data_IF_854762260852
#
_entry.id   IF_854762260852
#
_cell.length_a   1.000
_cell.length_b   1.000
_cell.length_c   1.000
_cell.angle_alpha   90.00
_cell.angle_beta   90.00
_cell.angle_gamma   90.00
#
_symmetry.space_group_name_H-M   'P 1'
#
loop_
_entity.id
_entity.type
_entity.pdbx_description
1 polymer ?
#
# COMPACT_ATOMS: atom_id res chain seq x y z
N UNK A 1 -1.10 15.84 16.17
CA UNK A 1 -2.52 15.35 17.03
C UNK A 1 -2.31 14.44 17.67
N UNK A 2 -1.76 14.29 18.84
CA UNK A 2 -1.40 13.45 19.44
C UNK A 2 -2.22 12.43 20.58
N UNK A 3 -1.97 10.50 19.20
CA UNK A 3 -2.54 9.68 20.28
C UNK A 3 -2.02 9.06 21.39
N UNK A 4 -2.36 9.57 22.14
CA UNK A 4 -2.33 9.44 23.54
C UNK A 4 -2.95 7.45 23.70
N UNK A 5 -1.63 6.39 23.63
CA UNK A 5 -1.88 4.95 23.72
C UNK A 5 -2.01 4.81 25.69
N UNK A 6 -3.04 4.30 25.87
CA UNK A 6 -3.84 4.32 27.28
C UNK A 6 -3.12 2.97 27.72
N UNK A 7 -2.44 2.99 28.52
CA UNK A 7 -1.10 2.25 28.99
C UNK A 7 -2.38 1.52 30.38
N UNK A 8 -2.86 0.79 30.55
CA UNK A 8 -3.82 0.11 31.60
C UNK A 8 -3.28 -0.96 32.27
N UNK A 9 -2.46 -0.76 32.83
CA UNK A 9 -1.33 -1.32 34.60
C UNK A 9 -2.62 -1.83 35.27
N UNK A 10 -2.87 -3.17 35.09
CA UNK A 10 -4.03 -3.79 36.32
C UNK A 10 -2.82 -5.77 36.21
N UNK A 11 -2.82 -5.45 37.75
CA UNK A 11 -1.74 -6.42 37.97
C UNK A 11 -2.66 -7.48 38.44
N UNK A 12 -2.74 -8.64 38.10
CA UNK A 12 -3.46 -10.26 38.54
C UNK A 12 -2.31 -10.76 38.73
N UNK A 13 -1.33 -11.30 39.91
CA UNK A 13 -0.81 -12.12 40.00
C UNK A 13 -1.45 -12.94 40.52
N UNK A 14 -1.07 -14.44 39.67
CA UNK A 14 -1.63 -15.77 39.96
C UNK A 14 -0.71 -16.91 38.67
N UNK A 15 0.19 -17.36 39.11
CA UNK A 15 0.59 -18.84 38.72
C UNK A 15 -0.01 -19.43 37.10
N UNK A 16 1.64 -19.34 36.74
CA UNK A 16 1.66 -19.77 35.58
C UNK A 16 3.46 -19.69 35.09
N UNK A 17 3.96 -20.23 35.90
CA UNK A 17 5.34 -20.16 35.68
C UNK A 17 5.67 -21.78 34.25
N UNK A 18 5.08 -20.94 32.96
CA UNK A 18 6.11 -22.17 31.93
C UNK A 18 5.56 -21.25 30.42
N UNK A 19 5.44 -19.67 30.19
CA UNK A 19 5.17 -19.11 29.44
C UNK A 19 6.18 -17.82 29.09
N UNK A 20 7.23 -17.70 30.03
CA UNK A 20 8.07 -16.54 29.75
C UNK A 20 9.12 -16.48 29.58
N UNK A 21 9.75 -17.68 29.47
CA UNK A 21 11.19 -18.10 28.74
C UNK A 21 11.61 -18.49 27.56
N UNK A 22 10.16 -18.06 26.31
CA UNK A 22 10.56 -18.47 25.04
C UNK A 22 10.74 -17.08 24.29
N UNK A 23 10.73 -15.93 25.13
CA UNK A 23 10.71 -14.09 24.26
C UNK A 23 11.66 -14.29 25.13
N UNK A 24 13.39 -14.89 25.37
CA UNK A 24 14.57 -14.67 25.78
C UNK A 24 15.37 -13.64 24.50
N UNK A 25 16.12 -12.56 24.30
CA UNK A 25 16.51 -12.51 23.42
C UNK A 25 17.39 -13.91 23.11
N UNK A 26 17.46 -14.27 21.85
CA UNK A 26 17.89 -15.54 21.29
C UNK A 26 19.55 -14.68 20.16
N UNK A 27 20.33 -15.65 20.15
CA UNK A 27 21.69 -15.28 19.25
C UNK A 27 20.90 -15.12 17.74
N UNK A 28 21.28 -14.08 17.01
CA UNK A 28 20.82 -14.34 15.32
C UNK A 28 21.73 -15.12 14.98
N UNK A 29 20.44 -15.72 13.86
CA UNK A 29 21.32 -16.69 13.07
C UNK A 29 22.63 -15.72 11.76
N UNK A 30 23.27 -16.27 11.33
CA UNK A 30 24.52 -15.57 10.65
C UNK A 30 23.40 -15.21 9.19
N UNK A 31 22.47 -15.35 8.95
CA UNK A 31 20.97 -15.14 7.84
C UNK A 31 20.69 -13.81 8.19
N UNK A 32 20.12 -13.91 9.98
CA UNK A 32 19.10 -12.81 10.60
C UNK A 32 20.35 -11.38 11.04
N UNK A 33 21.29 -11.81 11.05
CA UNK A 33 22.14 -10.83 11.34
C UNK A 33 22.72 -9.94 10.04
N UNK A 34 23.09 -10.70 8.80
CA UNK A 34 23.22 -10.14 7.72
C UNK A 34 22.12 -9.36 6.99
N UNK A 35 20.68 -9.74 7.89
CA UNK A 35 19.34 -8.88 7.27
C UNK A 35 19.54 -7.61 8.11
N UNK A 36 19.97 -7.95 9.21
CA UNK A 36 19.80 -6.67 10.23
C UNK A 36 21.07 -5.96 9.92
N UNK A 37 22.38 -6.32 9.38
CA UNK A 37 22.92 -5.35 8.98
C UNK A 37 22.98 -4.61 7.73
N UNK A 38 22.35 -5.02 6.66
CA UNK A 38 21.84 -4.49 5.56
C UNK A 38 20.69 -3.44 6.14
N UNK A 39 20.05 -3.97 6.66
CA UNK A 39 18.47 -3.13 7.29
C UNK A 39 19.02 -2.13 7.69
N UNK A 40 19.98 -2.07 8.80
CA UNK A 40 20.51 -0.65 9.91
C UNK A 40 20.94 0.00 9.15
N UNK A 41 22.08 -0.38 7.96
CA UNK A 41 22.58 0.66 6.73
C UNK A 41 22.10 0.78 6.13
N UNK A 42 21.10 0.40 5.05
CA UNK A 42 20.40 1.07 4.86
C UNK A 42 18.61 2.46 5.41
N UNK A 43 18.86 1.81 6.34
CA UNK A 43 18.05 2.60 7.26
C UNK A 43 18.39 4.42 7.45
N UNK A 44 19.70 4.06 7.27
CA UNK A 44 20.55 5.35 7.22
C UNK A 44 20.71 6.44 6.13
N UNK A 45 20.70 6.30 5.37
CA UNK A 45 20.25 6.50 4.03
C UNK A 45 19.01 7.13 4.02
N UNK A 46 18.72 8.77 3.77
CA UNK A 46 17.92 9.56 3.88
C UNK A 46 17.40 9.60 2.22
N UNK A 47 16.49 8.45 1.58
CA UNK A 47 16.38 8.18 0.49
C UNK A 47 14.96 8.91 0.03
N UNK A 48 14.33 9.48 0.56
CA UNK A 48 13.29 10.97 0.84
C UNK A 48 13.46 11.51 -0.48
N UNK A 49 12.33 12.05 -1.18
CA UNK A 49 12.70 13.51 -2.17
C UNK A 49 13.40 14.63 -2.01
N UNK A 50 14.41 14.79 -3.07
CA UNK A 50 15.30 16.13 -2.70
C UNK A 50 16.47 16.12 -2.00
N UNK A 51 16.72 14.40 -1.09
CA UNK A 51 17.78 14.73 -0.52
C UNK A 51 19.01 13.92 -1.19
N UNK A 52 18.76 12.86 -2.39
CA UNK A 52 19.79 13.16 -3.15
C UNK A 52 20.77 11.40 -2.28
N UNK A 53 20.44 10.46 -1.73
CA UNK A 53 20.96 9.72 -1.13
C UNK A 53 20.26 8.19 -1.62
N UNK A 54 19.57 7.95 -3.10
CA UNK A 54 18.91 6.89 -3.94
C UNK A 54 20.23 6.47 -4.42
N UNK A 55 21.02 7.39 -4.86
CA UNK A 55 22.53 6.52 -5.63
C UNK A 55 23.43 5.92 -4.42
N UNK A 56 23.39 6.32 -3.52
CA UNK A 56 24.14 5.94 -2.48
C UNK A 56 24.02 4.49 -1.79
N UNK A 57 22.63 4.59 -1.80
CA UNK A 57 21.83 3.31 -1.53
C UNK A 57 21.87 2.05 -2.35
N UNK A 58 21.82 2.22 -3.52
CA UNK A 58 21.41 1.80 -4.46
C UNK A 58 23.13 1.30 -4.77
N UNK A 59 24.41 1.55 -4.57
CA UNK A 59 25.34 1.71 -5.18
C UNK A 59 25.63 0.64 -3.65
N UNK A 60 25.20 0.82 -2.25
CA UNK A 60 25.91 -0.44 -0.87
C UNK A 60 25.13 -0.92 -1.78
N UNK A 61 23.58 -1.51 -2.10
CA UNK A 61 22.88 -2.76 -2.24
C UNK A 61 23.95 -3.41 -3.48
N UNK A 62 24.50 -3.06 -4.44
CA UNK A 62 24.83 -3.31 -5.76
C UNK A 62 26.66 -4.05 -4.94
N UNK A 63 27.12 -3.41 -4.65
CA UNK A 63 28.09 -3.45 -3.81
C UNK A 63 27.89 -5.15 -2.75
N UNK A 64 27.32 -5.43 -2.06
CA UNK A 64 26.37 -6.67 -1.33
C UNK A 64 26.34 -7.76 -2.11
N UNK A 65 25.79 -7.47 -3.07
CA UNK A 65 25.57 -8.31 -4.55
C UNK A 65 26.04 -8.85 -5.11
N UNK A 66 26.97 -8.20 -5.54
CA UNK A 66 28.29 -8.24 -6.59
C UNK A 66 29.12 -9.36 -5.42
N UNK A 67 29.42 -8.74 -4.24
CA UNK A 67 29.99 -9.79 -3.08
C UNK A 67 29.54 -10.80 -2.93
N UNK A 68 28.47 -11.43 -2.98
CA UNK A 68 28.18 -12.33 -2.75
C UNK A 68 28.04 -13.27 -4.40
N UNK A 69 28.65 -12.69 -5.28
CA UNK A 69 28.68 -13.30 -6.72
C UNK A 69 27.52 -13.35 -7.70
N UNK A 70 26.90 -12.42 -7.62
CA UNK A 70 26.19 -12.14 -8.22
C UNK A 70 27.05 -11.19 -9.84
N UNK A 71 26.50 -11.80 -10.75
CA UNK A 71 27.53 -10.93 -12.17
C UNK A 71 26.69 -9.34 -12.30
N UNK A 72 27.93 -8.35 -13.05
CA UNK A 72 27.31 -7.29 -13.44
C UNK A 72 26.31 -7.33 -14.03
N UNK A 73 26.11 -7.91 -14.99
CA UNK A 73 24.97 -8.17 -15.97
C UNK A 73 23.68 -8.57 -15.46
N UNK A 74 23.75 -9.04 -14.04
CA UNK A 74 22.40 -9.79 -13.40
C UNK A 74 22.09 -8.02 -12.31
N UNK A 75 23.02 -6.94 -12.53
CA UNK A 75 22.61 -6.04 -11.26
C UNK A 75 22.22 -4.63 -12.55
N UNK A 76 20.97 -4.47 -12.78
CA UNK A 76 20.65 -3.48 -13.30
C UNK A 76 19.95 -2.16 -12.82
N UNK A 77 20.85 -1.45 -12.92
CA UNK A 77 20.97 0.41 -12.71
C UNK A 77 19.95 0.74 -13.25
N UNK A 78 18.98 1.68 -13.21
CA UNK A 78 18.31 2.47 -14.56
C UNK A 78 18.08 3.93 -13.46
N UNK A 79 18.46 5.03 -14.24
CA UNK A 79 18.53 6.12 -13.94
C UNK A 79 17.30 7.06 -13.97
N UNK A 80 16.37 7.61 -13.13
CA UNK A 80 15.12 8.07 -13.77
C UNK A 80 15.00 9.65 -12.89
N UNK A 81 14.13 10.71 -13.22
CA UNK A 81 13.70 11.53 -13.13
C UNK A 81 12.15 12.06 -12.60
N UNK A 82 11.73 11.76 -11.28
CA UNK A 82 10.59 11.68 -10.77
C UNK A 82 10.54 13.55 -10.49
N UNK A 83 9.97 13.81 -11.28
CA UNK A 83 9.34 15.70 -11.05
C UNK A 83 10.36 16.35 -10.96
N UNK A 84 11.44 16.25 -11.55
CA UNK A 84 12.71 17.00 -11.05
C UNK A 84 13.63 16.68 -10.24
N UNK A 85 13.62 15.48 -8.91
CA UNK A 85 14.14 14.87 -8.49
C UNK A 85 14.84 13.37 -9.16
N UNK A 86 15.75 13.96 -9.32
CA UNK A 86 16.60 12.35 -9.54
C UNK A 86 16.54 11.05 -8.47
N UNK A 87 16.30 9.85 -9.45
CA UNK A 87 16.14 9.00 -8.17
C UNK A 87 16.92 7.62 -9.51
N UNK A 88 16.87 6.22 -8.51
CA UNK A 88 17.10 5.43 -9.49
C UNK A 88 16.29 3.99 -9.15
N UNK A 89 16.28 3.15 -9.91
CA UNK A 89 15.46 1.56 -9.66
C UNK A 89 16.68 0.78 -10.15
N UNK A 90 16.61 -0.33 -9.57
CA UNK A 90 17.24 -1.64 -9.53
C UNK A 90 16.78 -3.19 -9.23
N UNK A 91 17.00 -3.20 -10.61
CA UNK A 91 16.79 -5.03 -10.45
C UNK A 91 17.78 -5.65 -10.82
N UNK A 92 17.57 -6.98 -9.75
CA UNK A 92 18.14 -7.94 -9.88
C UNK A 92 17.62 -9.41 -10.40
N UNK A 93 18.97 -9.85 -11.13
CA UNK A 93 18.30 -11.59 -11.12
C UNK A 93 18.65 -12.26 -10.71
N UNK A 94 18.37 -13.23 -10.81
CA UNK A 94 18.90 -14.49 -9.89
C UNK A 94 18.27 -15.58 -10.76
N UNK A 95 19.39 -15.91 -11.75
CA UNK A 95 19.33 -17.40 -13.18
C UNK A 95 19.03 -18.32 -12.45
N UNK A 96 18.29 -19.21 -12.74
CA UNK A 96 17.68 -20.65 -12.66
C UNK A 96 18.09 -21.25 -13.45
N UNK A 97 17.86 -22.58 -13.54
CA UNK A 97 17.95 -23.86 -14.55
C UNK A 97 17.41 -23.95 -15.67
N UNK A 98 16.68 -23.46 -15.42
CA UNK A 98 15.36 -23.48 -16.62
C UNK A 98 14.81 -24.57 -16.26
N UNK A 99 14.80 -25.58 -15.42
CA UNK A 99 14.65 -26.93 -15.53
C UNK A 99 12.88 -27.15 -15.04
N UNK A 100 12.39 -26.06 -14.52
CA UNK A 100 10.89 -26.39 -14.41
C UNK A 100 10.11 -25.84 -15.70
N UNK A 101 10.69 -25.15 -17.08
CA UNK A 101 10.23 -24.50 -18.16
C UNK A 101 9.20 -23.82 -17.55
N UNK A 102 9.13 -22.95 -16.40
CA UNK A 102 8.11 -22.25 -15.68
C UNK A 102 8.64 -20.50 -16.13
N UNK A 103 7.52 -19.67 -15.83
CA UNK A 103 7.80 -18.30 -16.23
C UNK A 103 8.25 -17.94 -15.18
N UNK A 104 9.34 -16.79 -14.94
CA UNK A 104 9.96 -16.11 -13.85
C UNK A 104 9.45 -15.74 -13.00
N UNK A 105 9.46 -15.42 -11.49
CA UNK A 105 8.86 -14.82 -10.40
C UNK A 105 9.90 -13.07 -10.30
N UNK A 106 8.69 -12.25 -9.89
CA UNK A 106 9.47 -11.13 -9.64
C UNK A 106 8.71 -10.90 -8.23
N UNK A 107 9.94 -9.93 -7.63
CA UNK A 107 9.60 -9.47 -5.98
C UNK A 107 10.12 -8.16 -5.67
N UNK A 108 8.84 -7.61 -5.47
CA UNK A 108 8.73 -6.17 -5.40
C UNK A 108 9.29 -5.43 -3.98
N UNK A 109 9.72 -4.20 -3.95
CA UNK A 109 9.95 -3.22 -2.63
C UNK A 109 10.32 -2.20 -2.91
N UNK A 110 10.06 -0.50 -2.38
CA UNK A 110 10.23 0.21 -2.97
C UNK A 110 11.69 1.08 -1.91
N UNK A 111 12.64 1.51 -2.48
CA UNK A 111 13.65 2.06 -1.59
C UNK A 111 13.59 3.35 -0.59
N UNK A 112 12.83 4.55 -1.38
CA UNK A 112 12.77 5.44 -1.32
C UNK A 112 11.61 5.35 0.04
N UNK A 113 11.30 6.29 0.49
CA UNK A 113 10.63 6.81 1.95
C UNK A 113 9.93 8.10 1.97
N UNK A 114 8.78 8.16 2.56
CA UNK A 114 8.37 10.07 2.54
C UNK A 114 9.40 10.42 3.98
N UNK A 115 9.73 11.78 3.47
CA UNK A 115 10.54 12.43 4.49
C UNK A 115 10.11 12.76 6.06
N UNK A 116 10.82 12.84 6.76
CA UNK A 116 11.06 12.94 8.09
C UNK A 116 11.66 14.16 8.78
N UNK A 117 10.47 14.79 9.48
CA UNK A 117 11.62 15.89 9.85
C UNK A 117 12.25 15.41 11.51
N UNK A 118 13.53 15.95 11.63
CA UNK A 118 13.87 15.49 12.90
C UNK A 118 13.19 15.58 14.28
N UNK A 119 12.81 16.89 14.28
CA UNK A 119 12.13 18.09 14.94
C UNK A 119 10.84 17.33 15.56
N UNK A 120 10.02 16.62 14.52
CA UNK A 120 8.70 15.49 15.06
C UNK A 120 9.03 14.55 15.24
N UNK A 121 10.18 13.81 15.51
CA UNK A 121 10.37 12.64 16.48
C UNK A 121 11.41 12.64 17.71
N UNK A 122 10.88 11.26 18.42
CA UNK A 122 11.78 11.36 19.77
C UNK A 122 13.02 10.60 19.57
N UNK A 123 13.27 10.05 18.58
CA UNK A 123 14.68 9.71 18.15
C UNK A 123 15.40 9.87 16.70
N UNK A 124 15.94 9.85 16.26
CA UNK A 124 16.60 10.64 14.79
C UNK A 124 16.07 9.42 13.95
N UNK A 125 15.09 9.65 12.80
CA UNK A 125 14.57 9.16 12.09
C UNK A 125 15.62 8.52 10.71
N UNK A 126 16.48 8.27 10.49
CA UNK A 126 17.79 7.83 10.06
C UNK A 126 18.53 7.01 10.64
N UNK A 127 18.35 6.44 11.57
CA UNK A 127 19.24 5.57 12.71
C UNK A 127 18.35 4.86 13.32
N UNK A 128 18.46 3.90 12.49
CA UNK A 128 18.15 2.35 13.37
C UNK A 128 18.16 2.22 14.97
N UNK A 129 17.18 2.11 15.35
CA UNK A 129 16.93 2.19 16.96
C UNK A 129 15.94 1.26 16.92
N UNK A 130 16.98 0.13 17.95
CA UNK A 130 16.20 -1.20 18.95
C UNK A 130 15.58 -0.84 20.03
N UNK A 131 14.59 -0.76 20.40
CA UNK A 131 13.83 -0.71 21.87
C UNK A 131 12.79 -1.23 22.31
N UNK A 132 12.84 -2.08 23.56
CA UNK A 132 12.14 -3.16 24.30
C UNK A 132 11.59 -3.95 22.58
N UNK A 133 12.18 -4.49 22.24
CA UNK A 133 11.95 -5.42 20.62
C UNK A 133 11.32 -4.76 19.40
N UNK A 134 10.81 -3.69 20.20
CA UNK A 134 10.96 -2.85 18.22
C UNK A 134 11.91 -2.10 17.76
N UNK A 135 11.41 -2.06 16.37
CA UNK A 135 12.65 -0.99 15.34
C UNK A 135 12.10 0.03 15.54
N UNK A 136 12.41 1.22 15.85
CA UNK A 136 12.55 2.87 15.37
C UNK A 136 12.85 3.41 13.83
N UNK A 137 12.43 3.97 13.28
CA UNK A 137 13.27 4.53 12.33
C UNK A 137 12.15 4.69 10.88
N UNK A 138 12.62 6.02 9.92
CA UNK A 138 12.27 6.54 8.88
C UNK A 138 12.39 5.01 7.92
N UNK A 139 11.36 4.15 7.45
CA UNK A 139 11.41 2.87 6.45
C UNK A 139 11.68 1.71 7.19
N UNK A 140 11.57 1.74 8.83
CA UNK A 140 11.51 0.17 9.12
C UNK A 140 10.58 -0.51 8.64
N UNK A 141 9.13 0.08 8.48
CA UNK A 141 7.96 -1.01 7.86
C UNK A 141 7.93 -0.76 6.40
N UNK A 142 8.19 0.81 5.79
CA UNK A 142 7.89 1.29 4.94
C UNK A 142 8.74 1.39 4.14
N UNK A 143 9.56 0.60 3.20
CA UNK A 143 9.71 -0.32 2.50
C UNK A 143 11.30 -0.94 2.73
N UNK A 144 12.12 -0.36 3.75
CA UNK A 144 13.32 -0.73 3.78
C UNK A 144 13.25 -2.06 4.38
N UNK A 145 12.66 -2.71 5.31
CA UNK A 145 12.58 -3.70 5.66
C UNK A 145 12.66 -4.91 4.17
N UNK A 146 11.60 -4.71 3.42
CA UNK A 146 11.36 -5.42 2.18
C UNK A 146 12.45 -5.61 1.94
N UNK A 147 13.02 -4.58 0.99
CA UNK A 147 14.56 -4.50 0.73
C UNK A 147 15.43 -5.20 1.38
N UNK A 148 15.72 -4.96 2.68
CA UNK A 148 16.55 -5.98 3.08
C UNK A 148 16.48 -7.17 3.42
N UNK A 149 15.29 -7.82 3.47
CA UNK A 149 14.66 -9.13 3.93
C UNK A 149 14.96 -9.78 2.37
N UNK A 150 14.98 -8.86 1.29
CA UNK A 150 14.86 -9.57 -0.03
C UNK A 150 16.18 -9.99 -0.52
N UNK A 151 17.30 -8.31 -0.35
CA UNK A 151 18.41 -8.61 -0.46
C UNK A 151 19.34 -9.61 0.50
N UNK A 152 18.97 -9.92 1.37
CA UNK A 152 19.61 -10.61 2.29
C UNK A 152 19.14 -12.19 2.12
N UNK A 153 18.18 -12.39 1.64
CA UNK A 153 18.02 -13.64 1.33
C UNK A 153 17.91 -13.83 -0.03
N UNK A 154 18.62 -12.84 -1.15
CA UNK A 154 19.14 -13.40 -1.95
C UNK A 154 20.99 -14.15 -2.29
N UNK A 155 21.54 -12.80 -1.30
CA UNK A 155 22.52 -13.21 -0.82
C UNK A 155 22.97 -14.82 -0.41
N UNK A 156 21.99 -15.18 0.91
CA UNK A 156 22.03 -16.15 1.53
C UNK A 156 22.25 -17.34 0.33
N UNK A 157 21.15 -17.37 -0.42
CA UNK A 157 20.74 -18.32 -1.61
C UNK A 157 21.92 -18.80 -2.22
N UNK A 158 22.67 -17.71 -2.85
CA UNK A 158 23.45 -17.32 -3.54
C UNK A 158 24.99 -17.85 -2.92
N UNK A 159 25.49 -17.80 -1.98
CA UNK A 159 26.72 -17.86 -1.44
C UNK A 159 26.17 -19.53 -0.55
N UNK A 160 24.93 -20.45 -0.47
CA UNK A 160 24.69 -21.54 -0.11
C UNK A 160 25.01 -22.76 -1.42
N UNK A 161 24.95 -21.76 -2.75
CA UNK A 161 24.91 -22.47 -4.13
C UNK A 161 23.74 -22.82 -3.93
N UNK A 162 22.51 -22.22 -3.80
CA UNK A 162 21.26 -22.72 -4.20
C UNK A 162 21.13 -22.26 -5.91
N UNK A 163 20.09 -23.37 -6.36
CA UNK A 163 20.13 -23.06 -7.79
C UNK A 163 18.94 -23.13 -8.25
N UNK A 164 17.84 -22.13 -8.46
CA UNK A 164 16.23 -22.20 -8.49
C UNK A 164 16.34 -22.71 -10.36
N UNK A 165 15.02 -23.15 -9.92
CA UNK A 165 14.53 -24.42 -10.94
C UNK A 165 13.66 -22.96 -12.46
N UNK A 166 13.89 -21.77 -12.29
CA UNK A 166 13.62 -21.02 -12.42
C UNK A 166 14.18 -19.47 -12.01
N UNK A 167 14.34 -18.25 -13.19
CA UNK A 167 14.79 -17.29 -12.63
C UNK A 167 13.97 -16.59 -11.58
N UNK A 168 14.47 -16.06 -11.09
CA UNK A 168 13.86 -14.64 -10.20
C UNK A 168 14.14 -13.81 -9.94
N UNK A 169 13.90 -12.61 -9.89
CA UNK A 169 13.77 -10.96 -10.37
C UNK A 169 13.49 -10.30 -8.77
N UNK A 170 14.29 -9.71 -8.43
CA UNK A 170 13.98 -8.32 -7.25
C UNK A 170 13.84 -7.16 -8.01
N UNK A 171 12.91 -6.28 -8.23
CA UNK A 171 12.76 -5.23 -8.66
C UNK A 171 12.37 -4.10 -7.70
N UNK A 172 13.56 -3.13 -7.60
CA UNK A 172 13.44 -1.86 -6.27
C UNK A 172 13.12 -0.27 -7.04
N UNK A 173 11.87 0.04 -6.90
CA UNK A 173 11.88 1.01 -6.95
C UNK A 173 12.31 2.50 -6.20
N UNK A 174 12.62 3.53 -7.06
CA UNK A 174 12.83 4.89 -6.02
C UNK A 174 12.23 6.05 -6.25
N UNK A 175 11.05 5.83 -6.06
CA UNK A 175 10.50 6.89 -6.27
C UNK A 175 8.61 6.77 -5.74
N UNK A 176 8.18 5.31 -4.93
CA UNK A 176 6.96 4.98 -4.87
C UNK A 176 5.84 6.14 -4.13
N UNK A 177 6.82 6.59 -3.25
CA UNK A 177 5.91 7.63 -2.38
C UNK A 177 5.68 9.14 -2.83
N UNK A 178 6.23 9.05 -4.27
CA UNK A 178 6.13 9.88 -4.73
C UNK A 178 5.74 10.52 -6.43
N UNK A 179 6.29 10.50 -7.30
CA UNK A 179 6.20 10.56 -9.05
C UNK A 179 5.24 8.69 -8.99
N UNK A 180 6.08 8.12 -8.70
CA UNK A 180 6.23 6.26 -9.35
C UNK A 180 6.29 6.15 -10.52
N UNK A 181 7.51 6.86 -11.15
CA UNK A 181 8.15 7.32 -12.46
C UNK A 181 9.16 5.85 -12.78
N UNK A 182 10.19 5.78 -11.83
CA UNK A 182 10.62 4.47 -11.84
C UNK A 182 9.64 2.93 -11.62
N UNK A 183 9.12 3.14 -11.32
CA UNK A 183 7.94 2.09 -10.69
C UNK A 183 7.09 1.59 -12.22
N UNK A 184 6.47 2.72 -12.73
CA UNK A 184 5.72 2.56 -13.88
C UNK A 184 6.81 2.16 -15.16
N UNK A 185 8.04 2.67 -15.21
CA UNK A 185 8.91 2.43 -16.46
C UNK A 185 9.45 0.66 -15.77
N UNK A 186 10.27 0.83 -14.87
CA UNK A 186 10.35 -0.92 -14.22
C UNK A 186 8.99 -2.12 -14.71
N UNK A 187 8.19 -1.71 -14.18
CA UNK A 187 6.88 -2.48 -14.74
C UNK A 187 6.61 -2.92 -16.17
N UNK A 188 6.87 -1.57 -17.27
CA UNK A 188 6.76 -2.00 -18.40
C UNK A 188 8.31 -2.75 -18.84
N UNK A 189 9.48 -2.99 -18.56
CA UNK A 189 10.34 -3.27 -18.98
C UNK A 189 10.62 -4.86 -18.13
N UNK A 190 9.96 -5.16 -16.92
CA UNK A 190 9.58 -6.32 -16.78
C UNK A 190 8.52 -7.16 -17.65
N UNK A 191 7.59 -6.32 -17.94
CA UNK A 191 6.35 -7.04 -19.06
C UNK A 191 7.25 -7.47 -20.43
N UNK A 192 8.15 -6.34 -20.63
CA UNK A 192 9.00 -6.31 -22.16
C UNK A 192 9.77 -7.40 -22.06
N UNK A 193 10.38 -8.15 -20.95
CA UNK A 193 12.32 -8.25 -21.08
C UNK A 193 12.11 -9.99 -19.79
N UNK A 194 10.97 -10.00 -18.89
CA UNK A 194 10.67 -10.90 -17.98
C UNK A 194 9.46 -11.64 -18.11
N UNK A 195 8.55 -11.16 -18.64
CA UNK A 195 6.88 -11.73 -18.40
C UNK A 195 6.81 -12.84 -17.27
N UNK A 196 6.32 -12.42 -16.41
CA UNK A 196 6.80 -13.50 -15.02
C UNK A 196 5.37 -14.16 -14.93
N UNK A 197 5.27 -15.65 -14.06
CA UNK A 197 4.13 -16.06 -13.93
C UNK A 197 3.40 -15.53 -12.89
N UNK A 198 3.93 -14.98 -12.09
CA UNK A 198 3.29 -13.45 -10.95
C UNK A 198 4.11 -12.34 -10.56
N UNK A 199 3.50 -11.76 -9.90
CA UNK A 199 4.21 -10.94 -8.95
C UNK A 199 4.24 -10.97 -7.19
N UNK A 200 5.46 -10.67 -6.58
CA UNK A 200 5.23 -10.60 -4.81
C UNK A 200 5.14 -9.46 -4.87
N UNK A 201 4.60 -8.47 -3.62
CA UNK A 201 4.98 -7.36 -3.26
C UNK A 201 5.23 -7.54 -1.69
N UNK A 202 6.54 -6.93 -1.50
CA UNK A 202 6.77 -6.99 0.24
C UNK A 202 5.85 -5.91 0.98
N UNK A 203 5.29 -4.66 0.41
CA UNK A 203 5.15 -3.57 0.36
C UNK A 203 3.71 -3.52 1.58
N UNK A 204 3.19 -4.45 1.28
CA UNK A 204 1.96 -4.54 2.08
C UNK A 204 1.52 -6.38 2.53
N UNK A 205 0.37 -6.63 3.43
CA UNK A 205 0.01 -7.70 3.84
C UNK A 205 0.97 -7.56 5.73
N UNK A 206 1.25 -8.99 5.63
CA UNK A 206 1.72 -8.87 7.31
C UNK A 206 1.30 -9.78 8.11
N UNK A 207 1.40 -10.00 9.21
CA UNK A 207 0.74 -10.92 10.50
C UNK A 207 0.22 -9.96 10.96
N UNK A 208 -1.02 -10.12 11.30
CA UNK A 208 -1.80 -9.70 12.40
C UNK A 208 -1.26 -10.45 13.99
N UNK A 209 -1.06 -9.68 14.82
CA UNK A 209 -0.82 -10.13 16.07
C UNK A 209 -1.88 -9.82 17.32
N UNK A 210 -1.88 -10.97 18.62
CA UNK A 210 -2.34 -10.79 19.32
C UNK A 210 -1.68 -9.94 20.41
N UNK A 211 -2.41 -9.18 21.78
CA UNK A 211 -1.38 -8.63 22.90
C UNK A 211 -0.72 -9.67 23.32
N UNK A 212 -0.59 -10.88 23.13
CA UNK A 212 0.60 -11.46 23.44
C UNK A 212 1.63 -11.94 22.62
N UNK A 213 1.29 -11.43 21.71
CA UNK A 213 2.30 -11.65 19.73
C UNK A 213 1.99 -12.84 19.32
N UNK A 214 1.01 -13.62 19.88
CA UNK A 214 0.45 -15.17 19.04
C UNK A 214 -0.30 -14.38 18.19
N UNK A 215 0.20 -15.12 16.59
CA UNK A 215 -0.63 -15.19 15.33
C UNK A 215 -1.68 -15.11 15.22
N UNK A 216 -2.17 -14.18 14.54
CA UNK A 216 -3.95 -14.50 14.52
C UNK A 216 -3.60 -14.69 12.94
N UNK A 217 -3.64 -13.68 12.29
CA UNK A 217 -3.81 -14.18 10.84
C UNK A 217 -2.55 -13.36 9.96
N UNK A 218 -2.71 -14.04 8.74
CA UNK A 218 -1.48 -13.40 7.85
C UNK A 218 -2.51 -12.65 6.72
N UNK A 219 -2.32 -11.37 6.57
CA UNK A 219 -3.30 -10.75 5.68
C UNK A 219 -2.52 -11.13 4.01
N UNK A 220 -3.20 -11.18 3.59
CA UNK A 220 -2.80 -11.24 1.88
C UNK A 220 -3.51 -9.98 1.07
N UNK A 221 -2.31 -9.42 0.42
CA UNK A 221 -3.30 -7.95 -0.71
C UNK A 221 -3.30 -8.57 -2.03
N UNK A 222 -4.94 -8.41 -2.61
CA UNK A 222 -4.76 -9.00 -3.61
C UNK A 222 -5.69 -7.75 -4.62
N UNK A 223 -5.68 -6.68 -3.85
CA UNK A 223 -6.18 -5.33 -4.63
C UNK A 223 -6.27 -4.07 -4.06
N UNK A 224 -6.12 -3.21 -4.72
CA UNK A 224 -6.04 -1.57 -4.41
C UNK A 224 -7.00 -1.11 -4.99
N UNK A 225 -7.23 0.01 -4.65
CA UNK A 225 -7.99 0.78 -5.24
C UNK A 225 -7.70 1.90 -5.37
N UNK A 226 -8.37 2.73 -6.95
CA UNK A 226 -7.73 3.36 -7.56
C UNK A 226 -7.92 4.76 -7.15
N UNK A 227 -6.98 5.35 -7.05
CA UNK A 227 -6.73 6.94 -6.45
C UNK A 227 -7.15 7.67 -7.76
N UNK A 228 -7.88 8.66 -7.28
CA UNK A 228 -8.46 9.65 -8.37
C UNK A 228 -8.64 10.92 -8.21
N UNK A 229 -8.41 12.43 -8.57
CA UNK A 229 -9.27 13.26 -8.02
C UNK A 229 -9.74 14.16 -8.69
N UNK A 230 -10.64 14.37 -8.88
CA UNK A 230 -11.72 15.40 -9.78
C UNK A 230 -11.81 16.72 -9.15
N UNK A 231 -11.17 17.46 -10.20
CA UNK A 231 -11.59 19.05 -9.40
C UNK A 231 -13.08 19.58 -10.28
N UNK A 232 -13.55 19.71 -9.13
CA UNK A 232 -15.68 20.00 -9.41
C UNK A 232 -15.38 21.91 -9.44
N UNK A 233 -15.58 22.64 -10.79
CA UNK A 233 -15.58 23.87 -10.90
C UNK A 233 -16.70 24.60 -11.19
N UNK A 234 -16.94 24.91 -10.67
CA UNK A 234 -18.36 26.37 -11.24
C UNK A 234 -17.30 27.71 -11.69
N UNK A 235 -18.32 28.27 -12.33
CA UNK A 235 -17.62 29.19 -13.22
C UNK A 235 -19.20 30.25 -13.71
N UNK A 236 -18.60 31.57 -13.27
CA UNK A 236 -19.83 32.75 -13.53
C UNK A 236 -19.31 33.80 -13.60
N UNK A 237 -19.77 34.66 -14.76
CA UNK A 237 -19.92 35.76 -14.92
C UNK A 237 -18.82 37.46 -14.07
N UNK A 238 -19.19 36.45 -12.95
CA UNK A 238 -18.51 37.61 -11.64
C UNK A 238 -19.77 39.03 -11.47
N UNK A 239 -19.20 39.59 -11.00
CA UNK A 239 -19.97 41.45 -10.80
C UNK A 239 -19.25 41.76 -9.48
N UNK A 240 -20.24 42.99 -9.00
CA UNK A 240 -20.40 43.28 -7.53
C UNK A 240 -21.43 43.09 -6.65
N UNK A 241 -20.46 43.06 -5.08
CA UNK A 241 -21.43 42.31 -4.27
C UNK A 241 -22.48 43.03 -3.98
N UNK A 242 -22.75 44.21 -4.17
CA UNK A 242 -24.03 45.29 -4.46
C UNK A 242 -25.17 44.81 -5.00
N UNK A 243 -24.98 44.30 -6.30
CA UNK A 243 -26.00 44.08 -7.34
C UNK A 243 -25.87 42.27 -7.16
N UNK A 244 -26.35 41.75 -6.20
CA UNK A 244 -26.75 40.33 -5.93
C UNK A 244 -27.17 39.55 -7.26
N UNK A 245 -26.50 38.38 -7.61
CA UNK A 245 -27.11 37.49 -8.90
C UNK A 245 -27.80 36.51 -8.11
N UNK A 246 -28.78 35.78 -9.36
CA UNK A 246 -28.94 34.62 -8.83
C UNK A 246 -28.19 33.53 -8.96
N UNK A 247 -26.80 33.39 -10.10
CA UNK A 247 -26.12 32.62 -10.39
C UNK A 247 -24.61 33.69 -9.89
N UNK A 248 -24.18 32.47 -8.84
CA UNK A 248 -23.36 32.64 -7.73
C UNK A 248 -22.28 31.37 -8.10
N UNK A 249 -21.02 31.22 -8.18
CA UNK A 249 -19.88 30.26 -8.30
C UNK A 249 -20.23 29.52 -6.92
N UNK A 250 -20.23 29.89 -5.94
CA UNK A 250 -19.90 29.43 -4.36
C UNK A 250 -21.12 28.86 -4.66
N UNK A 251 -22.30 29.55 -4.55
CA UNK A 251 -23.59 28.60 -4.24
C UNK A 251 -23.32 27.20 -5.02
N UNK A 252 -23.52 28.02 -5.88
CA UNK A 252 -23.49 26.71 -7.36
C UNK A 252 -22.37 25.72 -7.27
N UNK A 253 -21.24 25.80 -6.59
CA UNK A 253 -20.55 24.48 -5.66
C UNK A 253 -20.93 23.75 -4.25
N UNK A 254 -21.33 24.76 -3.66
CA UNK A 254 -21.66 24.53 -2.18
C UNK A 254 -22.62 23.38 -2.71
N UNK A 255 -23.62 23.62 -3.52
CA UNK A 255 -24.63 22.68 -4.07
C UNK A 255 -23.99 21.28 -4.60
N UNK A 256 -23.49 21.26 -5.16
CA UNK A 256 -22.97 20.63 -5.97
C UNK A 256 -22.38 19.23 -4.92
N UNK A 257 -21.28 20.00 -3.85
CA UNK A 257 -20.80 19.20 -3.19
C UNK A 257 -21.75 18.80 -1.89
N UNK A 258 -22.93 19.26 -1.58
CA UNK A 258 -23.80 18.69 -1.08
C UNK A 258 -24.40 17.67 -1.36
N UNK A 259 -25.04 17.15 -2.74
CA UNK A 259 -25.06 16.43 -3.65
C UNK A 259 -23.89 15.00 -3.59
N UNK A 260 -22.89 15.48 -3.69
CA UNK A 260 -21.57 14.90 -3.95
C UNK A 260 -21.72 14.00 -2.79
N UNK A 261 -21.56 14.56 -1.23
CA UNK A 261 -21.37 14.19 -0.02
C UNK A 261 -22.83 12.84 -0.01
N UNK A 262 -23.70 13.29 -0.87
CA UNK A 262 -24.96 11.84 -0.39
C UNK A 262 -24.98 11.22 -1.67
N UNK A 263 -24.32 11.42 -2.64
CA UNK A 263 -23.62 10.32 -3.69
C UNK A 263 -23.31 8.80 -2.94
N UNK A 264 -23.97 7.82 -3.19
CA UNK A 264 -23.63 6.53 -3.16
C UNK A 264 -23.75 5.72 -3.77
N UNK A 265 -22.25 4.88 -4.15
CA UNK A 265 -21.99 3.74 -5.14
C UNK A 265 -22.69 2.72 -4.70
N UNK A 266 -22.50 2.01 -5.60
CA UNK A 266 -23.44 0.59 -5.42
C UNK A 266 -22.23 -0.04 -4.22
N UNK A 267 -23.10 -1.46 -3.72
CA UNK A 267 -21.66 -2.29 -2.92
C UNK A 267 -21.57 -3.00 -4.02
N UNK A 268 -20.00 -3.44 -4.01
CA UNK A 268 -18.94 -4.08 -5.08
C UNK A 268 -19.13 -5.58 -4.28
N UNK A 269 -19.77 -6.50 -4.39
CA UNK A 269 -19.56 -7.98 -3.88
C UNK A 269 -18.07 -8.80 -4.48
N UNK A 270 -17.53 -9.29 -4.35
CA UNK A 270 -16.34 -10.47 -4.80
C UNK A 270 -15.98 -11.29 -3.71
N UNK A 271 -15.50 -12.35 -4.17
CA UNK A 271 -14.83 -13.48 -3.71
C UNK A 271 -13.77 -12.58 -2.33
N UNK A 272 -12.98 -12.25 -2.67
CA UNK A 272 -12.09 -11.47 -1.57
C UNK A 272 -13.16 -10.60 -0.73
N UNK A 273 -13.91 -9.56 -0.83
CA UNK A 273 -14.72 -9.14 0.11
C UNK A 273 -15.65 -9.69 1.56
N UNK A 274 -16.16 -10.94 0.72
CA UNK A 274 -16.64 -11.84 1.42
C UNK A 274 -15.72 -12.68 2.13
N UNK A 275 -14.75 -13.14 1.90
CA UNK A 275 -13.63 -13.47 2.81
C UNK A 275 -12.75 -12.49 3.73
N UNK A 276 -13.02 -11.27 3.47
CA UNK A 276 -12.45 -10.46 4.36
C UNK A 276 -13.52 -10.24 5.42
N UNK A 277 -15.16 -9.64 4.94
CA UNK A 277 -15.57 -9.56 6.15
C UNK A 277 -16.10 -10.72 7.22
N UNK A 278 -15.80 -12.12 6.24
CA UNK A 278 -15.99 -13.65 6.81
C UNK A 278 -14.74 -14.02 8.10
N UNK A 279 -13.71 -13.40 7.38
CA UNK A 279 -12.80 -13.65 8.96
C UNK A 279 -12.80 -12.43 10.21
N UNK A 280 -13.12 -11.55 9.13
CA UNK A 280 -12.85 -10.30 10.31
C UNK A 280 -13.79 -10.36 11.69
N UNK A 281 -15.21 -10.72 10.78
CA UNK A 281 -16.03 -10.73 11.95
C UNK A 281 -16.41 -11.65 12.59
N UNK A 282 -15.25 -12.69 12.76
CA UNK A 282 -14.74 -13.67 14.17
C UNK A 282 -14.50 -12.73 14.87
N UNK A 283 -13.32 -11.99 14.81
CA UNK A 283 -12.28 -11.50 15.77
C UNK A 283 -13.32 -9.63 16.26
N UNK A 284 -14.52 -9.52 15.00
CA UNK A 284 -14.52 -8.01 15.93
C UNK A 284 -16.19 -8.41 16.75
N UNK A 285 -16.36 -8.01 18.15
CA UNK A 285 -17.62 -8.49 18.79
C UNK A 285 -18.58 -7.58 18.38
N UNK A 286 -19.82 -7.86 18.83
CA UNK A 286 -20.87 -6.81 18.89
C UNK A 286 -21.69 -6.69 17.44
N UNK A 287 -22.53 -6.27 17.03
CA UNK A 287 -23.66 -6.29 15.70
C UNK A 287 -22.72 -5.83 14.54
N UNK A 288 -21.51 -4.93 14.57
CA UNK A 288 -20.58 -4.92 13.89
C UNK A 288 -20.23 -6.09 13.39
N UNK A 289 -19.27 -7.06 14.33
CA UNK A 289 -18.57 -8.28 13.33
C UNK A 289 -19.94 -9.48 13.06
N UNK A 290 -21.13 -9.29 13.83
CA UNK A 290 -22.39 -10.15 13.25
C UNK A 290 -22.72 -9.67 11.35
N UNK A 291 -22.88 -8.55 11.42
CA UNK A 291 -22.77 -7.55 10.25
C UNK A 291 -21.98 -8.40 9.19
N UNK A 292 -20.75 -8.10 9.31
CA UNK A 292 -19.50 -8.41 8.63
C UNK A 292 -19.87 -10.22 8.33
N UNK A 293 -20.18 -11.15 9.82
CA UNK A 293 -20.61 -12.23 8.84
C UNK A 293 -21.69 -13.17 8.13
N UNK A 294 -22.83 -11.93 8.34
CA UNK A 294 -24.27 -12.30 7.51
C UNK A 294 -23.71 -11.89 6.27
N UNK A 295 -23.18 -10.64 5.66
CA UNK A 295 -22.78 -9.65 4.38
C UNK A 295 -21.29 -10.83 4.14
N UNK A 296 -20.57 -11.77 4.33
CA UNK A 296 -20.32 -12.56 4.24
C UNK A 296 -20.83 -13.77 3.40
N UNK A 297 -22.25 -14.12 4.05
CA UNK A 297 -22.76 -15.39 3.66
C UNK A 297 -23.82 -14.87 2.55
N UNK A 298 -24.35 -13.36 2.44
CA UNK A 298 -25.69 -13.17 2.18
C UNK A 298 -24.78 -11.08 1.96
N UNK A 299 -24.25 -11.06 0.30
CA UNK A 299 -24.05 -10.06 0.32
C UNK A 299 -25.36 -8.75 -0.22
N UNK A 300 -26.15 -9.20 -0.15
CA UNK A 300 -27.17 -8.44 -0.15
C UNK A 300 -28.29 -8.05 0.94
N UNK A 301 -27.69 -8.14 2.19
CA UNK A 301 -28.46 -7.89 3.37
C UNK A 301 -28.59 -6.55 3.45
N UNK A 302 -29.24 -6.01 3.33
CA UNK A 302 -29.86 -4.16 3.58
C UNK A 302 -28.75 -3.89 4.85
N UNK A 303 -29.29 -4.55 5.96
CA UNK A 303 -29.23 -4.14 7.64
C UNK A 303 -27.62 -4.59 7.50
N UNK A 304 -26.85 -5.30 7.34
CA UNK A 304 -25.28 -5.44 7.36
C UNK A 304 -24.57 -4.67 6.56
N UNK A 305 -24.93 -4.71 5.45
CA UNK A 305 -24.53 -3.57 4.49
C UNK A 305 -24.39 -1.90 5.09
N UNK A 306 -25.65 -1.45 5.72
CA UNK A 306 -25.82 -0.56 6.55
C UNK A 306 -25.11 -0.60 7.48
N UNK A 307 -24.95 -1.43 8.49
CA UNK A 307 -24.08 -1.41 10.01
C UNK A 307 -22.54 -0.87 9.45
N UNK A 308 -21.99 -2.18 8.01
CA UNK A 308 -20.69 -1.87 7.97
C UNK A 308 -20.36 -0.89 7.14
N UNK A 309 -21.72 -0.14 6.46
CA UNK A 309 -21.46 0.94 5.87
C UNK A 309 -20.79 2.41 6.48
N UNK A 310 -21.35 2.06 7.85
CA UNK A 310 -21.58 3.17 8.95
C UNK A 310 -20.21 3.73 9.49
N UNK A 311 -18.97 2.69 9.94
CA UNK A 311 -18.11 2.37 10.10
C UNK A 311 -16.75 2.89 8.65
N UNK A 312 -16.03 4.08 8.84
CA UNK A 312 -15.13 4.67 8.37
C UNK A 312 -14.27 3.63 7.93
N UNK A 313 -13.88 3.02 8.74
CA UNK A 313 -12.61 1.89 8.35
C UNK A 313 -13.05 0.76 7.28
N UNK A 314 -14.78 0.89 7.08
CA UNK A 314 -14.79 -0.98 6.81
C UNK A 314 -15.63 -0.14 5.29
N UNK A 315 -16.43 1.08 4.94
CA UNK A 315 -17.16 1.48 3.77
C UNK A 315 -16.46 1.28 2.45
N UNK A 316 -14.88 1.65 2.88
CA UNK A 316 -14.40 1.60 1.46
C UNK A 316 -13.87 0.06 0.88
N UNK A 317 -14.36 -0.97 1.39
CA UNK A 317 -13.73 -1.92 1.33
C UNK A 317 -15.41 -2.96 0.56
N UNK A 318 -16.69 -2.21 0.97
CA UNK A 318 -17.82 -2.08 -0.07
C UNK A 318 -17.89 -1.92 -1.40
N UNK A 319 -17.43 -0.12 -1.46
CA UNK A 319 -17.70 0.28 -2.66
C UNK A 319 -16.81 1.75 -3.03
N UNK A 320 -16.91 2.56 -4.12
CA UNK A 320 -16.23 3.22 -4.23
C UNK A 320 -16.52 4.63 -3.34
N UNK A 321 -15.53 5.46 -3.36
CA UNK A 321 -15.62 6.09 -2.03
C UNK A 321 -15.48 7.50 -2.27
N UNK A 322 -15.86 8.77 -2.91
CA UNK A 322 -15.40 10.11 -3.01
C UNK A 322 -16.23 11.20 -1.83
N UNK A 323 -14.62 11.95 -1.35
CA UNK A 323 -14.67 12.80 -0.52
C UNK A 323 -13.77 13.98 -1.19
N UNK A 324 -14.51 15.30 -0.82
CA UNK A 324 -14.43 16.62 -0.95
C UNK A 324 -13.00 17.05 0.27
N UNK A 325 -12.09 17.24 -0.11
CA UNK A 325 -10.58 17.53 0.47
C UNK A 325 -10.04 18.84 0.52
N UNK A 326 -10.21 19.70 -0.56
CA UNK A 326 -9.91 21.12 -0.58
C UNK A 326 -10.82 21.83 -1.49
N UNK A 327 -10.83 23.21 -1.35
CA UNK A 327 -11.81 24.44 -1.64
C UNK A 327 -10.86 25.81 -1.92
N UNK A 328 -11.40 25.85 -3.05
CA UNK A 328 -10.15 27.22 -3.45
C UNK A 328 -11.67 27.96 -3.93
N UNK A 329 -12.04 29.31 -3.99
CA UNK A 329 -13.44 30.46 -4.44
C UNK A 329 -13.42 31.71 -3.51
N UNK A 330 -12.88 32.61 -4.51
CA UNK A 330 -13.14 34.35 -4.57
C UNK A 330 -12.03 34.71 -4.62
N UNK A 331 -11.96 36.36 -4.30
CA UNK A 331 -10.84 36.85 -3.89
C UNK A 331 -10.80 38.02 -3.43
N UNK A 332 -12.08 39.08 -2.97
CA UNK A 332 -12.33 39.98 -2.68
C UNK A 332 -13.97 39.80 -1.68
N UNK A 333 -14.12 40.47 -0.72
CA UNK A 333 -15.49 40.86 -0.09
C UNK A 333 -16.13 41.27 -1.10
N UNK A 334 -16.00 42.78 -2.29
CA UNK A 334 -17.11 42.92 -2.78
C UNK A 334 -17.05 43.02 -4.24
N UNK A 335 -16.88 41.36 -4.37
CA UNK A 335 -16.66 41.15 -5.86
C UNK A 335 -17.89 39.57 -5.73
N UNK A 336 -18.26 39.49 -6.84
CA UNK A 336 -19.08 37.87 -6.78
C UNK A 336 -17.81 37.01 -7.64
N UNK A 337 -17.80 35.82 -7.07
CA UNK A 337 -16.38 35.30 -7.62
C UNK A 337 -17.20 34.92 -9.04
N UNK A 338 -15.90 34.91 -9.87
CA UNK A 338 -15.61 34.41 -11.23
C UNK A 338 -15.83 32.95 -11.10
N UNK A 339 -14.87 32.27 -10.44
CA UNK A 339 -14.37 31.08 -10.05
C UNK A 339 -14.67 29.98 -7.88
N UNK A 340 -15.96 28.99 -8.42
CA UNK A 340 -15.20 28.55 -7.47
C UNK A 340 -14.81 26.77 -7.60
N UNK A 341 -13.98 26.09 -6.80
CA UNK A 341 -13.55 24.80 -7.23
C UNK A 341 -13.21 23.93 -6.04
N UNK A 342 -13.44 22.88 -6.13
CA UNK A 342 -13.02 22.01 -5.29
C UNK A 342 -12.35 20.77 -5.59
N UNK A 343 -11.45 20.02 -5.06
CA UNK A 343 -10.90 18.60 -5.19
C UNK A 343 -11.76 17.57 -4.42
N UNK A 344 -12.13 16.96 -5.35
CA UNK A 344 -13.00 15.72 -5.02
C UNK A 344 -12.18 14.56 -5.11
N UNK A 345 -11.46 14.01 -4.21
CA UNK A 345 -10.86 12.71 -4.24
C UNK A 345 -11.88 11.49 -4.13
N UNK A 346 -11.43 10.70 -5.08
CA UNK A 346 -12.52 9.24 -4.64
C UNK A 346 -11.21 8.04 -5.19
N UNK A 347 -11.57 6.86 -3.92
CA UNK A 347 -10.91 5.47 -3.89
C UNK A 347 -11.89 4.60 -4.92
N UNK A 348 -11.84 4.29 -6.19
CA UNK A 348 -12.62 3.71 -7.00
C UNK A 348 -12.47 1.60 -7.18
N UNK A 349 -13.43 1.83 -6.70
CA UNK A 349 -13.30 -0.09 -6.47
C UNK A 349 -12.99 -1.01 -7.65
N UNK A 350 -11.96 -1.97 -7.29
CA UNK A 350 -11.11 -2.02 -8.42
C UNK A 350 -12.20 -2.99 -9.67
N UNK A 351 -12.12 -2.76 -11.18
CA UNK A 351 -13.56 -2.93 -11.85
C UNK A 351 -14.83 -1.80 -11.77
N UNK A 352 -14.40 -1.08 -11.31
CA UNK A 352 -15.65 -0.24 -11.67
C UNK A 352 -15.13 1.11 -12.81
N UNK A 353 -14.02 1.53 -12.69
CA UNK A 353 -13.82 1.92 -13.92
C UNK A 353 -13.94 3.78 -13.58
N UNK A 354 -12.92 4.19 -13.61
CA UNK A 354 -12.69 5.98 -13.37
C UNK A 354 -13.59 6.55 -14.07
N UNK A 355 -13.55 6.83 -15.54
CA UNK A 355 -14.87 7.39 -16.14
C UNK A 355 -16.66 7.11 -15.71
N UNK A 356 -16.46 5.75 -15.23
CA UNK A 356 -18.27 5.21 -14.73
C UNK A 356 -17.78 6.68 -13.25
N UNK A 357 -17.23 6.40 -12.73
CA UNK A 357 -17.66 7.08 -11.25
C UNK A 357 -17.06 8.61 -12.08
N UNK A 358 -16.74 9.57 -12.80
CA UNK A 358 -16.52 10.58 -13.56
C UNK A 358 -18.17 10.95 -13.27
N UNK A 359 -18.86 10.06 -14.67
CA UNK A 359 -20.09 10.21 -15.19
C UNK A 359 -20.95 10.14 -13.46
N UNK A 360 -20.90 9.49 -12.62
CA UNK A 360 -21.56 9.46 -11.72
C UNK A 360 -21.73 10.98 -10.75
N UNK A 361 -20.01 11.41 -11.03
CA UNK A 361 -20.09 12.42 -10.37
C UNK A 361 -20.74 14.01 -11.22
N UNK A 362 -20.94 13.79 -12.30
CA UNK A 362 -21.60 14.72 -13.42
C UNK A 362 -22.87 14.60 -12.98
N UNK A 363 -23.44 13.38 -13.17
CA UNK A 363 -25.18 13.36 -12.68
C UNK A 363 -25.61 13.92 -11.50
N UNK A 364 -24.59 13.22 -10.34
CA UNK A 364 -24.84 13.92 -8.98
C UNK A 364 -24.38 15.92 -8.64
N UNK A 365 -23.95 16.10 -9.35
CA UNK A 365 -23.34 17.60 -10.13
C UNK A 365 -24.74 18.24 -10.48
N UNK A 366 -25.28 17.77 -11.00
CA UNK A 366 -26.91 18.54 -12.06
C UNK A 366 -26.86 19.88 -12.38
N UNK A 367 -25.94 20.48 -12.65
CA UNK A 367 -25.54 21.75 -13.24
C UNK A 367 -24.44 22.36 -14.20
N UNK A 368 -24.97 22.39 -15.19
CA UNK A 368 -24.62 22.43 -16.66
C UNK A 368 -23.56 23.84 -16.06
N UNK A 369 -23.61 25.48 -15.21
CA UNK A 369 -22.01 26.08 -14.82
C UNK A 369 -20.91 25.31 -14.21
N UNK A 370 -21.03 24.09 -13.78
CA UNK A 370 -20.18 22.83 -13.17
C UNK A 370 -19.27 22.04 -14.18
N UNK A 371 -18.38 21.99 -14.20
CA UNK A 371 -17.14 21.25 -15.12
C UNK A 371 -16.56 19.92 -13.60
N UNK A 372 -16.58 18.84 -14.20
CA UNK A 372 -16.21 17.81 -13.57
C UNK A 372 -15.06 17.35 -14.46
N UNK A 373 -13.56 17.40 -13.90
CA UNK A 373 -12.01 17.38 -14.88
C UNK A 373 -11.57 16.57 -14.04
N UNK A 374 -10.63 15.30 -14.60
CA UNK A 374 -9.99 14.30 -13.83
C UNK A 374 -8.67 15.16 -13.92
N UNK A 375 -8.11 15.33 -12.59
CA UNK A 375 -6.73 16.76 -12.58
C UNK A 375 -5.56 15.68 -12.90
N UNK A 376 -5.74 14.21 -13.10
CA UNK A 376 -4.12 13.69 -13.17
C UNK A 376 -4.42 12.22 -13.89
N UNK A 377 -3.58 11.69 -14.35
CA UNK A 377 -4.38 10.43 -14.73
C UNK A 377 -3.99 9.21 -13.97
N UNK A 378 -5.52 8.10 -13.82
CA UNK A 378 -4.81 7.67 -12.77
C UNK A 378 -4.96 5.91 -13.13
N UNK A 379 -4.15 5.18 -12.28
CA UNK A 379 -3.29 3.66 -12.92
C UNK A 379 -4.68 2.47 -12.42
N UNK A 380 -6.17 2.37 -13.22
CA UNK A 380 -6.60 1.59 -12.93
C UNK A 380 -6.03 -0.24 -12.46
N UNK A 381 -6.25 -0.61 -11.74
CA UNK A 381 -5.90 -2.02 -10.72
C UNK A 381 -6.71 -3.25 -10.75
N UNK A 382 -7.06 -3.79 -11.72
CA UNK A 382 -7.93 -5.07 -11.34
C UNK A 382 -7.33 -5.65 -9.91
N UNK A 383 -8.47 -6.56 -9.49
CA UNK A 383 -8.56 -7.71 -8.46
C UNK A 383 -7.44 -9.14 -9.19
N UNK A 384 -6.31 -9.23 -8.27
CA UNK A 384 -5.76 -10.15 -8.71
C UNK A 384 -6.26 -11.72 -8.00
N UNK A 385 -5.51 -12.32 -9.11
CA UNK A 385 -5.71 -14.40 -8.38
C UNK A 385 -5.38 -14.11 -7.11
N UNK A 386 -4.82 -15.42 -6.54
CA UNK A 386 -4.11 -15.75 -5.44
C UNK A 386 -3.77 -16.86 -5.86
N UNK A 387 -2.63 -17.45 -6.85
CA UNK A 387 -2.11 -18.32 -6.96
C UNK A 387 -2.22 -19.40 -6.39
N UNK A 388 -2.14 -20.29 -6.34
CA UNK A 388 -2.39 -21.91 -5.60
C UNK A 388 -1.10 -22.36 -5.17
N UNK A 389 0.20 -22.10 -6.65
CA UNK A 389 1.64 -21.94 -5.96
C UNK A 389 2.14 -21.13 -4.66
N UNK A 390 1.57 -19.87 -5.13
CA UNK A 390 2.41 -18.71 -3.44
C UNK A 390 1.06 -19.22 -2.68
N UNK A 391 -0.12 -19.68 -2.68
CA UNK A 391 -1.20 -20.21 -1.26
C UNK A 391 -0.35 -20.92 -0.63
N UNK A 392 0.30 -22.16 -1.20
CA UNK A 392 0.65 -23.45 -0.67
C UNK A 392 2.07 -23.24 -0.42
N UNK A 393 3.22 -22.07 -0.82
CA UNK A 393 4.25 -22.01 -0.20
C UNK A 393 4.46 -20.81 0.85
N UNK A 394 3.32 -20.22 0.94
CA UNK A 394 3.15 -19.11 1.94
C UNK A 394 2.59 -20.20 3.26
N UNK A 395 1.14 -20.75 3.11
CA UNK A 395 0.79 -21.90 4.21
C UNK A 395 2.10 -22.89 5.26
N UNK A 396 2.87 -23.34 4.08
CA UNK A 396 4.16 -23.90 4.39
C UNK A 396 5.23 -22.96 5.05
N UNK A 397 5.17 -22.07 4.65
CA UNK A 397 6.28 -20.84 5.73
C UNK A 397 5.78 -20.82 6.58
N UNK A 398 4.22 -20.15 6.65
CA UNK A 398 3.94 -20.29 8.28
C UNK A 398 3.26 -21.00 9.12
N UNK A 399 3.13 -22.16 8.93
CA UNK A 399 3.56 -23.25 9.41
C UNK A 399 4.43 -23.74 10.23
N UNK A 400 5.79 -23.42 9.44
CA UNK A 400 6.78 -24.18 9.68
C UNK A 400 7.33 -23.33 10.89
N UNK A 401 7.07 -21.63 10.74
CA UNK A 401 7.47 -20.32 11.35
C UNK A 401 6.75 -20.59 12.50
N UNK A 402 5.53 -20.77 12.63
CA UNK A 402 4.99 -20.91 13.98
C UNK A 402 4.24 -22.61 14.49
N UNK A 403 4.52 -23.39 13.85
CA UNK A 403 4.41 -24.62 14.53
C UNK A 403 3.01 -24.52 14.05
N UNK A 404 1.90 -24.18 13.89
CA UNK A 404 0.45 -24.49 13.39
C UNK A 404 0.29 -23.72 12.34
N UNK A 405 -0.70 -24.40 11.53
CA UNK A 405 -1.90 -23.28 10.55
C UNK A 405 -2.13 -22.10 11.02
N UNK A 406 -1.52 -20.94 10.18
CA UNK A 406 -2.08 -19.58 10.36
C UNK A 406 -3.35 -19.34 9.27
N UNK A 407 -4.41 -18.51 9.52
CA UNK A 407 -5.42 -17.99 8.49
C UNK A 407 -4.41 -17.01 7.44
N UNK A 408 -5.43 -17.26 6.33
CA UNK A 408 -4.72 -16.62 5.35
C UNK A 408 -6.23 -15.62 4.75
N UNK A 409 -5.99 -14.23 5.03
CA UNK A 409 -6.99 -13.53 4.50
C UNK A 409 -6.47 -12.50 3.95
N UNK A 410 -7.58 -12.52 2.44
CA UNK A 410 -7.32 -12.00 1.47
C UNK A 410 -7.96 -10.62 1.42
N UNK A 411 -6.93 -9.51 1.38
CA UNK A 411 -7.38 -8.27 1.66
C UNK A 411 -7.63 -6.61 0.32
N UNK A 412 -8.10 -6.01 0.88
CA UNK A 412 -7.78 -5.05 -0.16
C UNK A 412 -7.54 -3.51 -0.14
N UNK A 413 -6.13 -3.13 -0.54
CA UNK A 413 -6.04 -1.30 0.12
C UNK A 413 -6.68 -0.75 0.01
N UNK A 414 -7.07 0.79 0.62
CA UNK A 414 -7.65 2.16 0.33
C UNK A 414 -6.04 2.70 -0.22
N UNK A 415 -4.59 2.37 -0.24
CA UNK A 415 -3.82 3.06 -0.91
C UNK A 415 -2.85 2.70 -2.11
N UNK A 416 -2.45 2.67 -3.00
CA UNK A 416 -1.55 1.98 -3.66
C UNK A 416 -0.38 2.03 -3.79
N UNK A 417 0.46 0.61 -4.21
CA UNK A 417 1.70 0.46 -4.02
C UNK A 417 2.52 0.16 -5.56
N UNK A 418 3.60 0.04 -5.85
CA UNK A 418 4.05 -0.46 -6.93
C UNK A 418 3.29 -1.38 -7.19
N UNK A 419 2.57 -2.81 -7.08
CA UNK A 419 1.62 -3.40 -7.33
C UNK A 419 0.57 -3.01 -8.18
N UNK A 420 0.33 -1.96 -7.79
CA UNK A 420 -0.99 -1.62 -9.17
C UNK A 420 -0.34 -1.40 -10.59
N UNK A 421 0.59 -1.11 -10.80
CA UNK A 421 1.38 -1.08 -12.27
C UNK A 421 1.47 -2.30 -12.51
N UNK A 422 2.15 -3.46 -12.13
CA UNK A 422 1.63 -5.02 -12.74
C UNK A 422 0.47 -5.15 -13.04
N UNK A 423 -0.73 -5.42 -11.52
CA UNK A 423 -1.91 -5.62 -12.13
C UNK A 423 -2.35 -5.08 -13.49
N UNK A 424 -1.80 -3.93 -13.64
CA UNK A 424 -2.29 -2.87 -15.04
C UNK A 424 -2.12 -3.24 -16.00
N UNK A 425 -1.08 -4.13 -16.15
CA UNK A 425 -0.49 -5.04 -17.19
C UNK A 425 -1.06 -6.75 -16.95
N UNK A 426 -1.62 -6.72 -16.30
CA UNK A 426 -2.28 -7.88 -16.43
C UNK A 426 -1.32 -9.54 -15.41
N UNK A 427 -0.81 -8.62 -14.40
CA UNK A 427 -0.03 -9.87 -14.27
C UNK A 427 -0.53 -9.76 -12.48
N UNK A 428 -1.02 -10.98 -12.17
CA UNK A 428 -1.31 -11.56 -10.72
C UNK A 428 -0.16 -10.88 -9.45
N UNK A 429 -0.70 -9.74 -9.07
CA UNK A 429 0.35 -9.43 -8.10
C UNK A 429 -0.24 -9.52 -6.59
N UNK A 430 0.45 -10.36 -5.92
CA UNK A 430 0.22 -10.81 -4.46
C UNK A 430 1.01 -9.92 -3.30
N UNK A 431 0.46 -9.14 -2.68
CA UNK A 431 1.63 -8.62 -1.56
C UNK A 431 1.39 -9.65 -0.32
N UNK A 432 2.68 -9.56 0.31
CA UNK A 432 2.62 -10.69 1.36
C UNK A 432 3.92 -9.88 2.30
N UNK A 433 3.70 -9.00 2.60
CA UNK A 433 4.62 -8.45 3.80
C UNK A 433 5.08 -9.42 4.89
N UNK A 434 6.02 -9.68 6.02
CA UNK A 434 6.68 -9.96 6.44
C UNK A 434 6.52 -9.01 7.71
N UNK A 435 6.38 -8.18 7.82
CA UNK A 435 5.86 -7.25 9.03
C UNK A 435 4.41 -7.83 9.58
N UNK A 436 4.51 -7.48 11.09
CA UNK A 436 3.99 -8.42 12.31
C UNK A 436 3.04 -6.98 12.96
N UNK A 437 1.98 -6.52 13.30
CA UNK A 437 1.08 -5.44 13.83
C UNK A 437 0.58 -6.01 14.80
#
# INVERSE_FOLDING_TARGET
MKIKAILAAGALAMAGQAAADDHAPRALTAHEQRVYDIYRDIIAFRTAAGHGQMDDMVAYLTGRLAAAGFAEEDLLVTDFDSDGDPTQGLVVRYRGDGSAGAKPIVMLAHMDVVDALPEDWERDPFTLVEDEGYFFGRGTQDNKYGVANLTGTFIRLKEEGWLPNRDLYLVFSGDEETGMVSTRAQARWVADNVDPAYVLNSDAGGIGLADDFAPLAQQVQLAEKTYVTFDVTATNPGGHSSRPRSDNAIYDLAGALTRIEQLRFPVRESELTRSYFGALGQSIPGELGAAMRTFAADPADDEAIALISADPGYVGTLRTTCVATMLDAGHAENALPQSASAAVNCRVFPGEGVETVKAALETAVDNEAITVTQREEATESPMSAFPDEVRAALAKSLATRFGKAIPMIPTMSSGGTDGMHYRALGYDTVAIGAGAS
#
